data_IF_861897245193
#
_entry.id   IF_861897245193
#
_cell.length_a   1.000
_cell.length_b   1.000
_cell.length_c   1.000
_cell.angle_alpha   90.00
_cell.angle_beta   90.00
_cell.angle_gamma   90.00
#
_symmetry.space_group_name_H-M   'P 1'
#
loop_
_entity.id
_entity.type
_entity.pdbx_description
1 polymer ?
#
# COMPACT_ATOMS: atom_id res chain seq x y z
N UNK A 1 -9.23 -34.87 -9.60
CA UNK A 1 -8.19 -33.83 -9.76
C UNK A 1 -9.05 -32.86 -10.21
N UNK A 2 -9.80 -32.09 -9.70
CA UNK A 2 -9.99 -30.73 -9.95
C UNK A 2 -9.41 -29.88 -8.74
N UNK A 3 -8.71 -28.79 -9.47
CA UNK A 3 -8.13 -27.84 -8.72
C UNK A 3 -8.95 -26.80 -8.66
N UNK A 4 -9.16 -26.74 -7.58
CA UNK A 4 -10.27 -25.12 -7.15
C UNK A 4 -9.45 -24.20 -7.07
N UNK A 5 -9.56 -23.63 -8.34
CA UNK A 5 -9.49 -21.93 -8.93
C UNK A 5 -10.25 -21.45 -8.10
N UNK A 6 -9.48 -20.77 -7.00
CA UNK A 6 -10.45 -19.94 -5.63
C UNK A 6 -9.76 -18.59 -6.81
N UNK A 7 -11.03 -18.12 -7.81
CA UNK A 7 -10.92 -16.75 -8.06
C UNK A 7 -11.40 -16.02 -6.87
N UNK A 8 -11.35 -15.95 -5.41
CA UNK A 8 -11.26 -15.25 -4.77
C UNK A 8 -10.74 -13.57 -5.46
N UNK A 9 -11.98 -12.56 -6.01
CA UNK A 9 -12.11 -11.54 -5.57
C UNK A 9 -11.55 -10.96 -4.84
N UNK A 10 -9.81 -10.61 -4.67
CA UNK A 10 -9.46 -10.07 -3.02
C UNK A 10 -8.88 -8.84 -4.11
N UNK A 11 -10.20 -7.50 -3.84
CA UNK A 11 -9.88 -6.22 -3.37
C UNK A 11 -8.96 -5.91 -2.32
N UNK A 12 -7.78 -6.78 -2.85
CA UNK A 12 -6.38 -6.16 -1.93
C UNK A 12 -5.81 -5.15 -2.52
N UNK A 13 -6.58 -4.40 -2.13
CA UNK A 13 -6.03 -2.56 -2.13
C UNK A 13 -4.60 -2.89 -2.10
N UNK A 14 -4.16 -2.17 -3.57
CA UNK A 14 -2.50 -2.75 -3.63
C UNK A 14 -2.02 -0.87 -3.91
N UNK A 15 -0.67 -0.66 -2.82
CA UNK A 15 -0.07 0.46 -2.91
C UNK A 15 0.70 -0.08 -4.43
N UNK A 16 1.01 1.45 -5.20
CA UNK A 16 2.21 1.08 -6.11
C UNK A 16 3.02 2.09 -6.06
N UNK A 17 4.76 1.30 -5.88
CA UNK A 17 5.71 1.75 -5.83
C UNK A 17 5.87 3.20 -7.01
N UNK A 18 6.24 4.24 -6.50
CA UNK A 18 6.22 5.73 -7.47
C UNK A 18 7.33 5.22 -8.81
N UNK A 19 8.48 4.93 -8.10
CA UNK A 19 9.57 4.78 -8.82
C UNK A 19 9.61 3.31 -9.53
N UNK A 20 9.81 1.74 -8.93
CA UNK A 20 9.46 0.42 -9.73
C UNK A 20 8.31 0.36 -10.56
N UNK A 21 7.19 0.62 -10.24
CA UNK A 21 5.83 0.61 -10.57
C UNK A 21 4.90 -0.40 -10.22
N UNK A 22 6.04 -1.61 -9.60
CA UNK A 22 5.44 -2.33 -8.91
C UNK A 22 4.30 -2.32 -7.56
N UNK A 23 3.21 -3.36 -7.89
CA UNK A 23 2.35 -3.53 -7.01
C UNK A 23 2.14 -4.63 -5.78
N UNK A 24 2.22 -3.78 -4.51
CA UNK A 24 2.22 -4.24 -3.18
C UNK A 24 1.12 -4.41 -2.73
N UNK A 25 0.77 -5.45 -2.51
CA UNK A 25 0.01 -5.59 -0.99
C UNK A 25 0.39 -4.84 0.15
N UNK A 26 -1.17 -4.39 0.41
CA UNK A 26 -1.32 -3.37 1.85
C UNK A 26 -0.55 -4.32 2.99
N UNK A 27 -0.73 -5.26 3.39
CA UNK A 27 -0.29 -6.11 3.87
C UNK A 27 1.40 -6.64 4.11
N UNK A 28 1.42 -6.30 2.94
CA UNK A 28 3.37 -6.32 2.88
C UNK A 28 4.24 -5.90 3.39
N UNK A 29 3.39 -3.92 3.69
CA UNK A 29 4.49 -3.09 4.28
C UNK A 29 3.60 -2.59 5.48
N UNK A 30 4.84 -2.36 6.52
CA UNK A 30 4.02 -1.68 7.46
C UNK A 30 4.25 -0.23 7.63
N UNK A 31 3.10 1.22 7.58
CA UNK A 31 3.56 2.04 7.08
C UNK A 31 4.84 2.88 8.79
N UNK A 32 5.43 3.92 8.48
CA UNK A 32 5.83 4.60 9.08
C UNK A 32 5.49 6.21 9.11
N UNK A 33 6.23 7.06 9.92
CA UNK A 33 5.82 8.14 10.40
C UNK A 33 7.00 8.79 10.92
N UNK A 34 7.72 9.47 10.08
CA UNK A 34 8.51 10.55 10.38
C UNK A 34 8.29 12.36 10.69
N UNK A 35 9.07 12.79 10.41
CA UNK A 35 9.06 14.44 10.56
C UNK A 35 8.76 14.99 8.86
N UNK A 36 8.67 14.12 7.59
CA UNK A 36 8.56 14.42 6.39
C UNK A 36 6.88 13.61 6.30
N UNK A 37 6.38 12.78 6.98
CA UNK A 37 4.66 12.46 7.02
C UNK A 37 4.78 11.14 7.07
N UNK A 38 3.45 10.65 6.35
CA UNK A 38 3.51 8.97 6.53
C UNK A 38 4.16 8.63 5.57
N UNK A 39 4.17 7.16 5.84
CA UNK A 39 5.18 6.40 4.04
C UNK A 39 4.80 4.71 4.39
N UNK A 40 4.87 4.80 3.29
CA UNK A 40 6.28 2.96 3.04
C UNK A 40 6.98 2.57 2.19
N UNK A 41 7.88 2.00 2.84
CA UNK A 41 8.99 1.30 2.06
C UNK A 41 9.09 0.43 0.77
N UNK A 42 9.27 0.69 -0.35
CA UNK A 42 8.35 -0.32 -1.41
C UNK A 42 10.02 -1.70 -0.91
N UNK A 43 9.47 -3.00 -0.89
CA UNK A 43 10.15 -4.10 -0.89
C UNK A 43 11.16 -4.22 -1.88
N UNK A 44 10.91 -3.87 -3.20
CA UNK A 44 11.34 -4.20 -4.43
C UNK A 44 12.74 -3.34 -4.72
N UNK A 45 12.18 -2.11 -4.27
CA UNK A 45 13.19 -0.87 -4.87
C UNK A 45 13.91 0.00 -3.52
N UNK A 46 13.02 -0.16 -2.41
CA UNK A 46 13.38 0.73 -1.36
C UNK A 46 13.10 2.11 -1.56
N UNK A 47 12.58 2.25 -2.51
CA UNK A 47 11.71 3.48 -2.87
C UNK A 47 10.69 4.16 -1.79
N UNK A 48 11.38 5.15 -1.17
CA UNK A 48 9.78 5.49 0.21
C UNK A 48 8.42 6.12 -0.81
N UNK A 49 7.35 6.26 -0.27
CA UNK A 49 6.36 6.03 -0.88
C UNK A 49 5.29 7.35 -0.04
N UNK A 50 4.81 8.47 -0.44
CA UNK A 50 4.47 9.20 0.40
C UNK A 50 2.50 8.44 0.62
N UNK A 51 2.18 8.56 1.99
CA UNK A 51 0.92 8.37 2.06
C UNK A 51 0.47 9.77 2.82
N UNK A 52 -1.06 9.65 3.01
CA UNK A 52 -2.02 10.74 3.50
C UNK A 52 -2.71 10.22 4.37
N UNK A 53 -2.92 10.93 5.52
CA UNK A 53 -4.43 10.57 6.30
C UNK A 53 -5.42 11.49 5.36
N UNK A 54 -6.53 10.22 5.65
CA UNK A 54 -7.63 11.14 4.53
C UNK A 54 -8.74 10.66 5.67
N UNK A 55 -8.95 9.88 7.00
CA UNK A 55 -9.32 9.46 7.82
C UNK A 55 -10.25 10.73 8.31
N UNK A 56 -11.53 10.43 8.65
CA UNK A 56 -12.62 11.60 9.20
C UNK A 56 -12.89 10.66 10.57
N UNK A 57 -13.11 11.70 11.59
CA UNK A 57 -13.46 11.57 12.92
C UNK A 57 -13.28 10.29 13.71
N UNK A 58 -11.76 10.42 13.87
CA UNK A 58 -11.25 9.22 14.57
C UNK A 58 -11.11 7.92 14.03
N UNK A 59 -11.30 7.57 12.66
CA UNK A 59 -10.81 6.84 11.93
C UNK A 59 -9.64 7.23 10.75
N UNK A 60 -8.61 6.53 11.33
CA UNK A 60 -7.49 5.96 10.13
C UNK A 60 -7.79 5.32 9.10
N UNK A 61 -7.39 6.30 7.86
CA UNK A 61 -7.24 5.89 6.69
C UNK A 61 -6.36 6.71 5.49
N UNK A 62 -5.28 5.42 5.28
CA UNK A 62 -4.14 5.82 4.38
C UNK A 62 -4.74 6.02 2.80
N UNK A 63 -4.09 7.30 2.47
CA UNK A 63 -4.16 7.32 0.58
C UNK A 63 -2.92 7.13 0.31
N UNK A 64 -2.51 6.88 -0.57
CA UNK A 64 -1.15 6.90 -1.60
C UNK A 64 -1.49 8.26 -2.19
N UNK A 65 -0.40 9.21 -2.88
CA UNK A 65 0.02 10.14 -3.20
C UNK A 65 0.96 10.70 -4.36
N UNK A 66 0.46 10.81 -5.43
CA UNK A 66 1.15 10.80 -6.69
C UNK A 66 1.82 9.06 -7.62
N UNK A 67 1.18 8.80 -7.56
CA UNK A 67 1.22 7.43 -8.20
C UNK A 67 1.39 7.55 -9.95
#
# INVERSE_FOLDING_TARGET
MLIEHTFRSELTTMWKCIRCRSLIPFEAVEPGIDSFGIYFICPVCRRRNKLVNVGKRGRIALMQTGT
#
